data_IF_564571257338
#
_entry.id   IF_564571257338
#
_cell.length_a   1.000
_cell.length_b   1.000
_cell.length_c   1.000
_cell.angle_alpha   90.00
_cell.angle_beta   90.00
_cell.angle_gamma   90.00
#
_symmetry.space_group_name_H-M   'P 1'
#
loop_
_entity.id
_entity.type
_entity.pdbx_description
1 polymer ?
#
# COMPACT_ATOMS: atom_id res chain seq x y z
N UNK A 1 21.31 -20.13 10.14
CA UNK A 1 21.08 -19.59 8.98
C UNK A 1 21.14 -18.75 8.34
N UNK A 2 21.73 -18.32 7.18
CA UNK A 2 22.17 -16.65 6.97
C UNK A 2 20.79 -16.11 6.49
N UNK A 3 20.52 -15.20 7.18
CA UNK A 3 19.28 -14.17 6.82
C UNK A 3 19.07 -14.08 5.46
N UNK A 4 18.44 -14.55 4.52
CA UNK A 4 18.18 -14.57 3.47
C UNK A 4 18.02 -13.36 3.19
N UNK A 5 18.69 -12.57 2.73
CA UNK A 5 18.44 -11.04 2.32
C UNK A 5 17.37 -11.00 1.05
N UNK A 6 16.14 -9.98 1.82
CA UNK A 6 14.73 -9.99 1.07
C UNK A 6 14.95 -9.21 0.21
N UNK A 7 14.66 -8.84 -0.81
CA UNK A 7 14.95 -8.19 -1.91
C UNK A 7 13.79 -6.85 -1.64
N UNK A 8 13.78 -5.81 -2.07
CA UNK A 8 13.40 -4.40 -1.90
C UNK A 8 11.62 -4.65 -2.06
N UNK A 9 11.19 -5.61 -3.39
CA UNK A 9 10.55 -6.24 -3.97
C UNK A 9 9.45 -7.24 -2.41
N UNK A 10 10.12 -8.25 -1.92
CA UNK A 10 10.07 -8.84 -1.20
C UNK A 10 9.63 -7.99 0.41
N UNK A 11 10.18 -6.94 0.74
CA UNK A 11 10.05 -6.22 2.06
C UNK A 11 8.74 -5.76 1.17
N UNK A 12 8.59 -4.73 0.58
CA UNK A 12 7.71 -3.94 0.04
C UNK A 12 6.43 -5.01 -0.08
N UNK A 13 6.39 -6.39 -0.99
CA UNK A 13 5.08 -7.11 -0.38
C UNK A 13 4.33 -7.40 0.77
N UNK A 14 5.90 -7.79 1.82
CA UNK A 14 5.16 -8.23 3.04
C UNK A 14 4.75 -7.05 3.79
N UNK A 15 5.37 -5.70 4.05
CA UNK A 15 4.32 -4.90 4.31
C UNK A 15 3.41 -4.06 3.95
N UNK A 16 2.66 -4.19 2.25
CA UNK A 16 1.76 -4.08 1.93
C UNK A 16 0.42 -4.78 2.25
N UNK A 17 0.98 -6.48 2.20
CA UNK A 17 0.17 -7.64 2.47
C UNK A 17 -0.32 -7.56 4.45
N UNK A 18 1.01 -7.31 5.60
CA UNK A 18 0.55 -6.91 6.96
C UNK A 18 -0.61 -5.78 6.72
N UNK A 19 -0.16 -5.01 6.12
CA UNK A 19 -1.32 -3.66 6.53
C UNK A 19 -2.67 -3.84 5.48
N UNK A 20 -2.78 -3.74 4.97
CA UNK A 20 -4.38 -4.93 4.28
C UNK A 20 -4.97 -5.77 5.05
N UNK A 21 -3.69 -6.78 5.61
CA UNK A 21 -4.18 -7.68 6.95
C UNK A 21 -5.02 -6.78 8.29
N UNK A 22 -4.00 -6.00 8.37
CA UNK A 22 -4.43 -5.19 9.69
C UNK A 22 -6.09 -4.01 9.29
N UNK A 23 -5.62 -3.89 8.06
CA UNK A 23 -7.46 -3.34 7.97
C UNK A 23 -8.59 -3.78 8.01
N UNK A 24 -8.36 -5.25 7.12
CA UNK A 24 -9.14 -6.25 7.12
C UNK A 24 -9.94 -6.79 8.68
N UNK A 25 -8.95 -6.75 9.44
CA UNK A 25 -8.97 -7.34 11.20
C UNK A 25 -10.06 -6.19 11.93
N UNK A 26 -9.46 -4.95 11.23
CA UNK A 26 -10.30 -3.64 11.56
C UNK A 26 -11.88 -3.37 11.27
N UNK A 27 -12.45 -4.62 10.13
CA UNK A 27 -13.37 -4.41 8.82
C UNK A 27 -13.20 -3.14 8.14
N UNK A 28 -12.07 -2.80 7.96
CA UNK A 28 -12.12 -1.89 7.11
C UNK A 28 -11.62 -2.41 5.31
N UNK A 29 -12.24 -2.52 4.26
CA UNK A 29 -12.47 -3.04 3.55
C UNK A 29 -11.52 -2.25 2.41
N UNK A 30 -10.69 -2.49 1.56
CA UNK A 30 -10.02 -1.50 0.16
C UNK A 30 -10.95 -1.53 -0.55
N UNK A 31 -10.62 -0.60 -1.21
CA UNK A 31 -11.15 -0.19 -2.62
C UNK A 31 -10.09 -1.00 -3.90
N UNK A 32 -10.42 -1.99 -5.05
CA UNK A 32 -9.52 -2.00 -6.03
C UNK A 32 -8.54 -1.31 -6.47
N UNK A 33 -9.39 0.22 -6.85
CA UNK A 33 -8.64 0.97 -7.35
C UNK A 33 -7.17 1.53 -6.42
N UNK A 34 -7.13 0.98 -5.05
CA UNK A 34 -6.67 1.39 -3.91
C UNK A 34 -5.07 0.45 -4.23
N UNK A 35 -5.64 -0.82 -4.03
CA UNK A 35 -5.08 -2.33 -4.09
C UNK A 35 -3.69 -2.07 -5.44
N UNK A 36 -4.35 -1.55 -6.58
CA UNK A 36 -3.90 -1.36 -7.60
C UNK A 36 -2.61 -0.85 -7.49
N UNK A 37 -3.08 0.89 -6.65
CA UNK A 37 -1.83 1.65 -6.25
C UNK A 37 -0.34 1.15 -5.33
N UNK A 38 -1.07 0.10 -4.36
CA UNK A 38 -0.29 -0.55 -3.57
C UNK A 38 0.74 -1.72 -4.16
N UNK A 39 0.01 -2.35 -5.14
CA UNK A 39 1.06 -3.06 -6.20
C UNK A 39 2.04 -2.32 -7.06
N UNK A 40 1.52 -1.07 -7.28
CA UNK A 40 2.67 -0.02 -8.19
C UNK A 40 3.76 0.09 -7.13
N UNK A 41 3.27 0.48 -5.78
CA UNK A 41 4.46 0.45 -4.75
C UNK A 41 5.43 -0.79 -5.01
N UNK A 42 5.06 -2.15 -4.58
CA UNK A 42 5.51 -3.45 -4.43
C UNK A 42 6.04 -3.43 -5.74
N UNK A 43 5.86 -3.36 -6.87
CA UNK A 43 7.11 -3.16 -8.10
C UNK A 43 7.87 -2.11 -8.16
N UNK A 44 7.84 -1.21 -7.36
CA UNK A 44 8.93 -0.32 -7.28
C UNK A 44 8.13 0.91 -8.53
N UNK A 45 7.01 1.23 -9.07
CA UNK A 45 6.78 2.05 -10.33
C UNK A 45 6.20 3.25 -9.81
N UNK A 46 6.36 3.04 -8.16
CA UNK A 46 5.44 4.18 -7.40
C UNK A 46 6.15 4.37 -5.89
N UNK A 47 6.60 5.21 -5.41
CA UNK A 47 7.11 5.50 -4.28
C UNK A 47 6.32 5.59 -3.25
N UNK A 48 6.34 5.59 -2.19
CA UNK A 48 4.88 5.56 -1.07
C UNK A 48 4.65 7.28 -0.74
N UNK A 49 5.82 8.25 -1.02
CA UNK A 49 5.31 9.40 -0.87
C UNK A 49 4.51 9.87 -1.64
N UNK A 50 4.19 9.51 -3.01
CA UNK A 50 3.34 9.79 -4.55
C UNK A 50 2.21 8.96 -4.32
N UNK A 51 2.09 7.81 -3.19
CA UNK A 51 0.73 7.09 -2.56
C UNK A 51 0.01 7.84 -1.96
N UNK A 52 0.79 8.71 -0.76
CA UNK A 52 0.19 9.58 0.03
C UNK A 52 0.09 10.71 -0.71
N UNK A 53 0.61 11.49 -0.98
CA UNK A 53 0.57 12.56 -2.23
C UNK A 53 -1.14 12.84 -3.04
N UNK A 54 -0.95 11.44 -3.76
CA UNK A 54 -2.51 10.77 -4.42
C UNK A 54 -3.19 10.98 -3.41
N UNK A 55 -3.51 9.79 -2.44
CA UNK A 55 -4.52 9.74 -1.31
C UNK A 55 -4.73 11.58 -0.68
N UNK A 56 -4.26 11.84 -0.46
CA UNK A 56 -4.48 13.48 0.16
C UNK A 56 -5.07 14.38 -0.94
N UNK A 57 -4.62 14.23 -2.23
CA UNK A 57 -5.49 15.00 -3.65
C UNK A 57 -6.67 14.41 -3.68
N UNK A 58 -6.46 12.79 -3.37
CA UNK A 58 -8.14 12.62 -3.62
C UNK A 58 -8.83 12.60 -2.74
N UNK A 59 -9.52 12.54 -1.71
CA UNK A 59 -9.60 13.49 -0.52
C UNK A 59 -9.84 14.77 0.09
N UNK A 60 -9.05 15.45 -1.18
CA UNK A 60 -9.33 16.66 -0.98
C UNK A 60 -10.23 17.06 -2.18
N UNK A 61 -10.73 16.47 -3.22
CA UNK A 61 -11.43 16.28 -4.52
C UNK A 61 -12.80 15.69 -3.83
N UNK A 62 -12.88 14.77 -3.04
CA UNK A 62 -13.94 14.12 -2.19
C UNK A 62 -13.97 13.76 -0.89
N UNK A 63 -14.14 14.70 -0.22
CA UNK A 63 -14.26 14.74 1.35
C UNK A 63 -14.90 13.72 1.78
N UNK A 64 -15.06 12.39 2.79
CA UNK A 64 -15.96 11.99 2.68
C UNK A 64 -16.76 12.66 4.26
N UNK A 65 -17.93 13.06 3.60
CA UNK A 65 -18.75 13.70 4.61
C UNK A 65 -18.98 12.88 5.87
#
# INVERSE_FOLDING_TARGET
MPAKLATTHQLRQYNVCNAIASARIEGVTLTEQFEQKLTSYIYGKKSIAELIKEARQSYAKNPIK
#
